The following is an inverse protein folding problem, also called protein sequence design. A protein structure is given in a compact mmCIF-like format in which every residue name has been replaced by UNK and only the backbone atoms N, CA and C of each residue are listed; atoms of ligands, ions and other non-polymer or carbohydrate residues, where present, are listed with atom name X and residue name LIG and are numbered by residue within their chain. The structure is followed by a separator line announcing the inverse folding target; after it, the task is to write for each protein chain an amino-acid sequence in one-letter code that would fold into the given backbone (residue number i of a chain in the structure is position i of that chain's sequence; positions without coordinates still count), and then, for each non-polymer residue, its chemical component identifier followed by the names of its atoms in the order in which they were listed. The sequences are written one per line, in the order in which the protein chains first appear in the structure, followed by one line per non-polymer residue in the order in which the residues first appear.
data_IF_021081402078
#
_entry.id   IF_021081402078
#
_cell.length_a   1.000
_cell.length_b   1.000
_cell.length_c   1.000
_cell.angle_alpha   90.00
_cell.angle_beta   90.00
_cell.angle_gamma   90.00
#
_symmetry.space_group_name_H-M   'P 1'
#
loop_
_entity.id
_entity.type
_entity.pdbx_description
1 polymer ?
#
# COMPACT_ATOMS: atom_id res chain seq x y z
N UNK A 1 -74.40 -30.67 -16.88
CA UNK A 1 -73.93 -30.67 -15.97
C UNK A 1 -72.68 -30.27 -17.35
N UNK A 2 -71.79 -29.08 -17.14
CA UNK A 2 -70.73 -28.98 -17.47
C UNK A 2 -70.04 -27.94 -17.20
N UNK A 3 -68.90 -27.28 -16.10
CA UNK A 3 -68.56 -26.46 -16.10
C UNK A 3 -67.21 -26.28 -16.42
N UNK A 4 -66.93 -25.13 -17.24
CA UNK A 4 -65.83 -24.60 -17.83
C UNK A 4 -64.89 -24.35 -16.69
N UNK A 5 -63.62 -24.80 -16.17
CA UNK A 5 -62.92 -24.51 -15.85
C UNK A 5 -61.47 -23.60 -16.14
N UNK A 6 -61.63 -22.32 -16.18
CA UNK A 6 -60.74 -21.29 -16.78
C UNK A 6 -58.80 -21.63 -15.96
N UNK A 7 -58.12 -22.42 -16.78
CA UNK A 7 -56.81 -22.25 -16.53
C UNK A 7 -56.35 -20.95 -16.73
N UNK A 8 -55.35 -20.13 -15.98
CA UNK A 8 -54.67 -18.80 -15.52
C UNK A 8 -53.64 -19.67 -15.47
N UNK A 9 -52.78 -19.23 -17.03
CA UNK A 9 -51.16 -19.46 -17.02
C UNK A 9 -50.66 -18.14 -16.27
N UNK A 10 -50.32 -18.54 -15.07
CA UNK A 10 -49.30 -16.83 -14.78
C UNK A 10 -47.87 -16.95 -15.21
N UNK A 11 -47.71 -15.77 -15.92
CA UNK A 11 -46.39 -15.70 -16.62
C UNK A 11 -45.35 -14.89 -15.57
N UNK A 12 -44.62 -16.00 -14.92
CA UNK A 12 -43.46 -15.81 -14.21
C UNK A 12 -41.87 -15.18 -14.93
N UNK A 13 -42.11 -13.66 -15.11
CA UNK A 13 -41.47 -12.82 -16.28
C UNK A 13 -40.23 -12.90 -14.88
N UNK A 14 -38.87 -13.74 -14.95
CA UNK A 14 -37.85 -13.79 -14.53
C UNK A 14 -36.96 -12.06 -15.23
N UNK A 15 -37.63 -11.31 -14.77
CA UNK A 15 -36.56 -9.73 -15.34
C UNK A 15 -35.34 -9.79 -14.85
N UNK A 16 -33.99 -10.49 -15.91
CA UNK A 16 -32.73 -10.43 -15.39
C UNK A 16 -32.21 -9.08 -15.32
N UNK A 17 -31.96 -8.21 -14.18
CA UNK A 17 -31.08 -7.28 -14.77
C UNK A 17 -29.73 -7.31 -14.37
N UNK A 18 -29.58 -7.42 -15.94
CA UNK A 18 -27.81 -6.59 -16.24
C UNK A 18 -27.71 -5.72 -15.97
N UNK A 19 -26.95 -5.70 -14.36
CA UNK A 19 -26.88 -4.76 -13.95
C UNK A 19 -25.23 -4.23 -14.79
N UNK A 20 -25.08 -2.75 -15.47
CA UNK A 20 -23.69 -2.40 -16.62
C UNK A 20 -23.09 -2.25 -15.50
N UNK A 21 -22.21 -2.71 -15.85
CA UNK A 21 -21.18 -2.66 -14.70
C UNK A 21 -19.99 -1.79 -15.14
N UNK A 22 -19.83 -1.06 -13.89
CA UNK A 22 -19.27 0.76 -13.49
C UNK A 22 -18.13 0.69 -14.42
N UNK A 23 -17.98 1.26 -15.04
CA UNK A 23 -16.50 1.53 -15.54
C UNK A 23 -15.33 2.26 -14.69
N UNK A 24 -14.35 1.77 -14.78
CA UNK A 24 -13.42 1.93 -13.59
C UNK A 24 -12.23 3.04 -14.45
N UNK A 25 -12.10 4.36 -13.77
CA UNK A 25 -11.44 4.96 -14.75
C UNK A 25 -10.02 4.81 -13.66
N UNK A 26 -8.56 4.44 -14.60
CA UNK A 26 -7.64 4.05 -14.42
C UNK A 26 -6.62 5.27 -15.04
N UNK A 27 -5.86 5.86 -14.21
CA UNK A 27 -5.34 6.71 -14.67
C UNK A 27 -3.71 6.53 -15.03
N UNK A 28 -2.76 5.85 -15.41
CA UNK A 28 -1.37 5.44 -15.37
C UNK A 28 -0.66 7.35 -15.20
N UNK A 29 0.32 7.64 -14.48
CA UNK A 29 0.88 9.02 -13.53
C UNK A 29 1.92 8.47 -13.68
N UNK A 30 2.77 9.75 -14.64
CA UNK A 30 4.29 10.13 -14.01
C UNK A 30 4.69 10.66 -15.26
N UNK A 31 6.23 10.28 -15.63
CA UNK A 31 6.95 11.14 -16.90
C UNK A 31 7.12 10.09 -17.73
N UNK A 32 8.07 10.08 -19.10
CA UNK A 32 8.41 9.57 -20.02
C UNK A 32 8.13 8.01 -20.12
N UNK A 33 8.58 7.07 -18.78
CA UNK A 33 8.25 5.93 -18.87
C UNK A 33 6.71 5.52 -19.03
N UNK A 34 5.92 6.42 -18.13
CA UNK A 34 4.83 6.22 -18.46
C UNK A 34 4.02 6.09 -19.94
N UNK A 35 4.44 7.17 -21.02
CA UNK A 35 4.01 6.95 -21.87
C UNK A 35 4.57 5.64 -22.95
N UNK A 36 5.33 4.97 -22.61
CA UNK A 36 5.65 3.49 -22.93
C UNK A 36 4.96 2.89 -22.92
N UNK A 37 4.85 1.85 -23.95
CA UNK A 37 3.46 0.69 -24.34
C UNK A 37 2.99 -0.52 -23.52
N UNK A 38 3.95 -0.55 -22.03
CA UNK A 38 3.42 -1.49 -21.45
C UNK A 38 1.94 -1.26 -20.71
N UNK A 39 1.49 0.16 -21.05
CA UNK A 39 0.12 0.21 -20.83
C UNK A 39 -0.68 -0.55 -21.91
N UNK A 40 -0.70 -0.50 -22.99
CA UNK A 40 -1.13 -1.61 -24.02
C UNK A 40 -1.01 -3.24 -23.71
N UNK A 41 -0.44 -3.28 -23.41
CA UNK A 41 -0.06 -4.69 -22.68
C UNK A 41 -0.64 -4.82 -21.48
N UNK A 42 -0.85 -4.32 -20.64
CA UNK A 42 -1.51 -4.21 -19.53
C UNK A 42 -2.93 -4.68 -20.17
N UNK A 43 -3.32 -3.38 -20.63
CA UNK A 43 -4.71 -3.40 -21.53
C UNK A 43 -5.46 -4.81 -21.88
N UNK A 44 -4.44 -5.20 -22.61
CA UNK A 44 -4.31 -6.44 -23.31
C UNK A 44 -4.51 -7.66 -22.45
N UNK A 45 -3.92 -8.21 -21.86
CA UNK A 45 -3.79 -8.88 -20.27
C UNK A 45 -5.48 -8.71 -19.14
N UNK A 46 -5.39 -7.31 -19.33
CA UNK A 46 -6.67 -7.28 -18.13
C UNK A 46 -8.52 -7.70 -19.18
N UNK A 47 -8.19 -7.98 -21.00
CA UNK A 47 -9.17 -7.89 -21.36
C UNK A 47 -8.98 -9.27 -21.51
N UNK A 48 -7.87 -9.78 -21.71
CA UNK A 48 -7.69 -11.66 -21.64
C UNK A 48 -8.09 -12.47 -20.79
N UNK A 49 -7.90 -11.34 -18.95
CA UNK A 49 -8.60 -11.69 -17.86
C UNK A 49 -10.11 -11.69 -18.03
N UNK A 50 -11.08 -11.20 -18.74
CA UNK A 50 -12.36 -10.77 -18.83
C UNK A 50 -12.21 -9.59 -18.00
N UNK A 51 -11.14 -8.63 -17.69
CA UNK A 51 -11.48 -7.21 -16.95
C UNK A 51 -11.59 -6.39 -18.12
N UNK A 52 -12.98 -6.38 -18.65
CA UNK A 52 -13.10 -5.19 -19.74
C UNK A 52 -13.99 -3.74 -19.22
N UNK A 53 -14.05 -3.62 -18.01
CA UNK A 53 -15.05 -2.73 -17.26
C UNK A 53 -14.40 -1.51 -17.07
N UNK A 54 -13.16 -0.99 -17.78
CA UNK A 54 -12.17 0.22 -17.68
C UNK A 54 -11.82 1.33 -18.58
N UNK A 55 -11.44 2.59 -18.30
CA UNK A 55 -10.70 3.51 -19.32
C UNK A 55 -9.90 3.94 -18.68
N UNK A 56 -8.72 4.42 -19.59
CA UNK A 56 -7.91 4.81 -19.01
C UNK A 56 -8.14 6.46 -19.80
N UNK A 57 -7.41 7.05 -18.55
CA UNK A 57 -7.46 8.41 -18.44
C UNK A 57 -6.74 9.36 -18.44
N UNK A 58 -6.56 10.50 -18.62
CA UNK A 58 -5.26 11.07 -18.92
C UNK A 58 -5.30 12.39 -20.17
N UNK A 59 -4.48 13.45 -19.64
CA UNK A 59 -4.56 14.47 -20.82
C UNK A 59 -3.78 14.54 -22.09
N UNK A 60 -2.88 13.44 -21.98
CA UNK A 60 -2.18 13.01 -22.68
C UNK A 60 -2.62 11.57 -23.57
N UNK A 61 -1.93 11.44 -24.68
CA UNK A 61 -2.19 10.56 -25.78
C UNK A 61 -0.88 9.89 -26.16
N UNK A 62 -1.14 8.20 -26.29
CA UNK A 62 0.28 7.18 -27.29
C UNK A 62 -0.35 7.06 -28.07
N UNK A 63 0.28 5.88 -29.17
CA UNK A 63 0.26 5.74 -30.06
C UNK A 63 1.14 3.89 -30.48
N UNK A 64 0.54 2.95 -29.02
CA UNK A 64 0.80 1.96 -28.56
C UNK A 64 -0.14 1.11 -29.76
N UNK A 65 0.63 0.37 -30.70
CA UNK A 65 0.58 -0.69 -31.14
C UNK A 65 -1.18 -1.60 -30.60
N UNK A 66 -2.15 -2.31 -31.31
CA UNK A 66 -2.97 -3.36 -30.43
C UNK A 66 -3.88 -2.97 -30.64
N UNK A 67 -5.24 -4.23 -30.75
CA UNK A 67 -6.82 -3.51 -30.85
C UNK A 67 -7.39 -2.95 -29.94
N UNK A 68 -7.99 -1.71 -30.25
CA UNK A 68 -9.14 -1.28 -28.51
C UNK A 68 -8.47 -0.67 -27.97
N UNK A 69 -7.00 -0.93 -28.01
CA UNK A 69 -5.77 0.20 -26.74
C UNK A 69 -6.42 1.38 -26.97
N UNK A 70 -6.84 1.52 -25.44
CA UNK A 70 -6.87 3.32 -24.79
C UNK A 70 -6.04 3.48 -24.76
N UNK A 71 -5.56 4.35 -26.04
CA UNK A 71 -4.32 5.60 -25.94
C UNK A 71 -3.91 6.49 -24.42
N UNK A 72 -4.83 6.99 -23.39
CA UNK A 72 -4.71 8.03 -22.59
C UNK A 72 -3.76 7.52 -21.68
N UNK A 73 -3.25 8.77 -21.10
CA UNK A 73 -2.30 9.02 -19.68
C UNK A 73 -2.11 9.74 -19.42
N UNK A 74 -1.73 9.79 -18.19
CA UNK A 74 -0.79 11.14 -17.32
C UNK A 74 0.63 11.38 -17.06
N UNK A 75 1.20 10.84 -18.14
CA UNK A 75 2.93 10.88 -18.41
C UNK A 75 3.22 12.00 -19.27
N UNK A 76 4.39 12.52 -18.73
CA UNK A 76 4.93 14.17 -19.40
C UNK A 76 6.77 13.82 -19.49
N UNK A 77 7.18 13.25 -20.70
CA UNK A 77 8.56 13.29 -20.19
C UNK A 77 9.09 14.48 -19.69
N UNK A 78 10.42 13.75 -19.00
CA UNK A 78 11.32 14.66 -18.60
C UNK A 78 10.92 15.69 -17.15
N UNK A 79 9.54 15.50 -16.45
CA UNK A 79 8.79 15.76 -15.55
C UNK A 79 9.30 14.96 -13.65
N UNK A 80 9.30 15.85 -13.34
CA UNK A 80 10.39 15.21 -12.16
C UNK A 80 8.52 15.41 -11.03
N UNK A 81 8.50 14.40 -10.11
CA UNK A 81 7.94 14.24 -8.86
C UNK A 81 7.89 16.21 -7.96
N UNK A 82 9.28 16.05 -7.92
CA UNK A 82 9.03 17.66 -7.32
C UNK A 82 8.99 18.95 -7.58
N UNK A 83 8.57 18.40 -9.12
CA UNK A 83 7.74 20.27 -9.61
C UNK A 83 6.77 20.22 -9.79
N UNK A 84 5.78 18.49 -9.69
CA UNK A 84 4.45 18.65 -10.02
C UNK A 84 4.06 18.73 -8.63
N UNK A 85 4.63 18.63 -7.53
CA UNK A 85 4.48 18.93 -5.83
C UNK A 85 4.36 20.23 -5.83
N UNK A 86 5.07 21.01 -6.44
CA UNK A 86 5.59 22.35 -6.07
C UNK A 86 4.76 23.37 -6.87
N UNK A 87 4.35 22.70 -8.38
CA UNK A 87 3.31 23.39 -8.79
C UNK A 87 2.03 23.24 -9.10
N UNK A 88 1.81 21.98 -8.94
CA UNK A 88 0.54 21.32 -8.34
C UNK A 88 -0.57 21.32 -10.15
N UNK A 89 0.58 20.60 -10.82
CA UNK A 89 -0.02 19.88 -11.81
C UNK A 89 -0.70 18.86 -12.00
N UNK A 90 -1.09 18.13 -10.97
CA UNK A 90 -1.71 16.93 -10.45
C UNK A 90 -3.12 17.17 -10.24
N UNK A 91 -2.84 18.33 -9.89
CA UNK A 91 -4.46 19.22 -9.27
C UNK A 91 -5.53 19.44 -10.32
N UNK A 92 -5.08 20.35 -11.52
CA UNK A 92 -5.63 20.41 -12.84
C UNK A 92 -5.61 18.62 -13.69
N UNK A 93 -4.96 18.32 -13.54
CA UNK A 93 -4.79 16.57 -14.45
C UNK A 93 -6.29 15.95 -13.38
N UNK A 94 -6.21 15.75 -12.53
CA UNK A 94 -7.67 15.27 -11.42
C UNK A 94 -8.38 15.80 -11.58
N UNK A 95 -8.50 17.07 -11.97
CA UNK A 95 -9.90 17.62 -12.12
C UNK A 95 -10.25 17.43 -13.27
N UNK A 96 -10.00 17.33 -14.44
CA UNK A 96 -9.93 17.60 -16.03
C UNK A 96 -10.58 15.53 -16.17
N UNK A 97 -9.49 15.05 -15.92
CA UNK A 97 -10.02 13.11 -15.73
C UNK A 97 -9.91 13.06 -14.56
N UNK A 98 -11.12 13.11 -13.79
CA UNK A 98 -10.55 12.38 -12.70
C UNK A 98 -10.58 10.72 -12.39
N UNK A 99 -9.53 9.72 -11.85
CA UNK A 99 -9.55 8.91 -12.00
C UNK A 99 -9.86 8.11 -10.36
N UNK A 100 -10.67 6.61 -10.36
CA UNK A 100 -10.20 5.97 -9.57
C UNK A 100 -9.40 5.39 -8.73
N UNK A 101 -8.55 5.22 -10.19
CA UNK A 101 -7.31 4.29 -9.93
C UNK A 101 -6.24 4.71 -10.55
N UNK A 102 -4.74 5.02 -9.53
CA UNK A 102 -4.03 5.72 -10.12
C UNK A 102 -2.96 4.74 -10.35
N UNK A 103 -2.19 4.50 -11.37
CA UNK A 103 -0.53 3.88 -11.44
C UNK A 103 0.16 4.67 -11.75
N UNK A 104 0.99 4.92 -10.44
CA UNK A 104 2.18 5.76 -10.57
C UNK A 104 3.53 5.24 -10.23
N UNK A 105 4.33 5.66 -11.84
CA UNK A 105 5.78 5.50 -11.45
C UNK A 105 6.56 6.69 -12.06
N UNK A 106 7.27 7.75 -11.16
CA UNK A 106 7.47 8.62 -10.41
C UNK A 106 8.90 9.04 -10.34
N UNK A 107 9.56 10.28 -10.59
CA UNK A 107 10.80 9.83 -9.45
C UNK A 107 12.13 9.81 -10.52
N UNK A 108 12.34 8.91 -11.53
CA UNK A 108 13.71 9.11 -12.32
C UNK A 108 14.41 10.07 -12.40
N UNK A 109 13.57 11.33 -13.26
CA UNK A 109 13.85 12.68 -13.33
C UNK A 109 14.45 12.90 -12.25
N UNK A 110 14.11 13.02 -11.02
CA UNK A 110 14.16 13.60 -9.42
C UNK A 110 15.76 13.14 -9.50
N UNK A 111 16.11 12.05 -9.51
CA UNK A 111 17.43 11.75 -9.51
C UNK A 111 18.53 11.87 -10.67
N UNK A 112 18.07 11.76 -12.13
CA UNK A 112 18.81 12.05 -12.81
C UNK A 112 19.24 13.46 -13.22
N UNK A 113 17.66 14.40 -13.51
CA UNK A 113 17.99 15.73 -13.90
C UNK A 113 17.88 16.82 -13.08
N UNK A 114 16.98 16.85 -12.00
CA UNK A 114 16.50 17.40 -10.64
C UNK A 114 18.05 17.06 -9.39
N UNK A 115 18.83 16.17 -9.65
CA UNK A 115 19.62 15.55 -8.58
C UNK A 115 18.95 16.32 -7.43
N UNK A 116 17.65 16.02 -6.84
CA UNK A 116 17.04 15.78 -5.79
C UNK A 116 17.39 14.51 -4.40
N UNK A 117 17.53 15.16 -3.40
CA UNK A 117 17.70 13.97 -2.14
C UNK A 117 16.18 12.90 -2.19
N UNK A 118 16.84 11.74 -1.83
CA UNK A 118 15.57 11.14 -1.69
C UNK A 118 14.44 11.66 -0.49
N UNK A 119 14.69 12.72 0.33
CA UNK A 119 13.78 13.39 1.11
C UNK A 119 13.24 13.76 0.32
N UNK A 120 13.48 14.93 -0.25
CA UNK A 120 12.85 15.88 -1.06
C UNK A 120 12.04 15.05 -2.10
N UNK A 121 12.35 13.16 -2.63
CA UNK A 121 11.24 13.22 -3.63
C UNK A 121 9.95 12.36 -2.96
N UNK A 122 10.18 12.19 -1.37
CA UNK A 122 9.20 11.25 -0.21
C UNK A 122 8.44 12.50 -0.18
N UNK A 123 8.80 13.63 0.55
CA UNK A 123 8.26 14.84 0.55
C UNK A 123 6.78 15.38 -0.49
N UNK A 124 7.67 15.12 -1.97
CA UNK A 124 6.73 15.77 -3.04
C UNK A 124 5.99 14.39 -2.98
N UNK A 125 6.13 12.82 -3.34
CA UNK A 125 5.41 11.96 -3.19
C UNK A 125 4.04 12.49 -2.02
N UNK A 126 4.42 12.87 -0.88
CA UNK A 126 3.39 13.02 0.52
C UNK A 126 2.57 14.29 -0.25
N UNK A 127 3.02 15.27 -0.97
CA UNK A 127 1.98 16.38 -1.22
C UNK A 127 1.30 15.72 -2.32
N UNK A 128 1.47 14.64 -3.91
CA UNK A 128 0.56 14.29 -4.63
C UNK A 128 -0.37 13.24 -4.33
N UNK A 129 0.31 12.30 -2.81
CA UNK A 129 -1.16 11.60 -2.68
C UNK A 129 -1.99 12.55 -1.77
N UNK A 130 -1.69 13.29 -1.05
CA UNK A 130 -2.99 14.20 -0.58
C UNK A 130 -3.51 15.08 -1.47
N UNK A 131 -3.09 15.27 -2.53
CA UNK A 131 -4.09 15.82 -3.69
C UNK A 131 -4.88 14.76 -4.24
N UNK A 132 -4.14 13.56 -4.85
CA UNK A 132 -5.06 12.30 -5.08
C UNK A 132 -6.21 12.55 -3.92
N UNK A 133 -5.77 12.45 -2.39
CA UNK A 133 -7.15 11.87 -1.84
C UNK A 133 -7.70 12.71 -1.46
N UNK A 134 -7.30 14.35 -1.84
CA UNK A 134 -8.40 15.51 -1.75
C UNK A 134 -9.36 15.43 -2.69
N UNK A 135 -9.02 15.02 -3.97
CA UNK A 135 -10.00 14.89 -5.71
C UNK A 135 -11.05 14.04 -5.05
N UNK A 136 -10.57 12.49 -4.33
CA UNK A 136 -10.99 11.01 -4.78
C UNK A 136 -10.92 10.65 -3.11
N UNK A 137 -11.39 10.80 -1.85
CA UNK A 137 -10.55 9.83 -0.59
C UNK A 137 -10.84 8.59 -1.22
N UNK A 138 -11.78 8.32 -1.62
CA UNK A 138 -11.38 6.75 -2.12
C UNK A 138 -10.41 6.04 -3.27
N UNK A 139 -9.82 6.69 -3.36
CA UNK A 139 -8.66 6.86 -4.67
C UNK A 139 -7.95 5.48 -4.22
N UNK A 140 -7.50 4.17 -5.37
CA UNK A 140 -6.79 3.14 -5.68
C UNK A 140 -5.65 3.72 -6.27
N UNK A 141 -4.46 3.55 -5.46
CA UNK A 141 -2.77 3.86 -5.46
C UNK A 141 -2.11 2.46 -5.88
N UNK A 142 -2.03 2.54 -7.21
CA UNK A 142 -0.90 1.38 -7.38
C UNK A 142 0.87 2.34 -7.45
N UNK A 143 1.11 1.87 -6.55
CA UNK A 143 3.00 2.70 -6.10
C UNK A 143 4.07 1.96 -6.65
N UNK A 144 4.50 2.17 -7.83
CA UNK A 144 5.59 1.48 -8.62
C UNK A 144 7.22 2.14 -7.87
N UNK A 145 7.73 1.01 -7.37
CA UNK A 145 9.21 1.44 -8.00
C UNK A 145 10.00 2.05 -9.14
N UNK A 146 10.72 3.07 -9.50
CA UNK A 146 11.79 2.76 -10.75
C UNK A 146 12.14 1.48 -11.99
N UNK A 147 12.74 2.20 -12.44
CA UNK A 147 13.00 0.99 -13.58
C UNK A 147 14.36 1.25 -13.14
N UNK A 148 15.65 0.05 -13.39
CA UNK A 148 16.82 0.47 -12.93
C UNK A 148 17.63 1.02 -14.57
N UNK A 149 18.73 1.22 -14.38
CA UNK A 149 19.96 2.01 -14.97
C UNK A 149 20.53 1.59 -15.54
N UNK A 150 21.06 1.47 -17.48
CA UNK A 150 22.37 0.88 -17.58
C UNK A 150 23.35 1.55 -17.66
N UNK A 151 24.42 1.15 -16.39
CA UNK A 151 25.33 1.80 -15.56
C UNK A 151 26.24 1.97 -16.92
N UNK A 152 26.45 1.55 -18.58
CA UNK A 152 27.21 1.86 -19.25
C UNK A 152 27.16 2.64 -20.01
N UNK A 153 25.26 3.61 -19.56
CA UNK A 153 25.12 4.73 -20.74
C UNK A 153 24.39 5.54 -19.40
N UNK A 154 24.62 5.37 -18.32
CA UNK A 154 23.82 6.43 -17.71
C UNK A 154 25.38 6.36 -16.27
N UNK A 155 25.27 7.55 -15.76
CA UNK A 155 26.54 7.72 -14.78
C UNK A 155 25.98 6.91 -13.89
N UNK A 156 26.90 6.28 -13.01
CA UNK A 156 26.56 5.53 -11.82
C UNK A 156 26.23 6.28 -10.39
N UNK A 157 26.41 7.56 -10.28
CA UNK A 157 25.76 8.46 -9.52
C UNK A 157 24.08 8.33 -9.52
N UNK A 158 23.63 7.86 -10.95
CA UNK A 158 21.93 8.00 -11.06
C UNK A 158 22.00 6.62 -10.95
N UNK A 159 22.54 5.74 -11.33
CA UNK A 159 22.21 4.07 -10.79
C UNK A 159 21.76 3.95 -9.53
N UNK A 160 23.22 4.73 -8.75
CA UNK A 160 23.22 4.68 -7.38
C UNK A 160 21.89 5.22 -6.84
N UNK A 161 21.20 6.39 -7.53
CA UNK A 161 20.61 7.11 -7.01
C UNK A 161 18.89 6.38 -6.61
N UNK A 162 19.23 5.71 -7.84
CA UNK A 162 17.71 4.97 -8.37
C UNK A 162 17.89 3.98 -6.94
N UNK A 163 18.83 3.13 -6.95
CA UNK A 163 18.81 2.35 -5.92
C UNK A 163 18.23 2.49 -4.98
N UNK A 164 19.19 3.57 -4.07
CA UNK A 164 18.53 4.09 -2.71
C UNK A 164 17.10 5.29 -2.68
N UNK A 165 16.79 5.63 -3.87
CA UNK A 165 15.37 6.03 -4.24
C UNK A 165 14.48 5.10 -3.98
N UNK A 166 14.28 3.93 -4.59
CA UNK A 166 14.08 2.51 -4.68
C UNK A 166 13.53 1.92 -3.12
N UNK A 167 14.83 1.80 -2.67
CA UNK A 167 15.01 1.06 -1.05
C UNK A 167 14.02 2.13 -0.48
N UNK A 168 13.58 3.16 -0.44
CA UNK A 168 12.47 4.04 0.51
C UNK A 168 11.73 4.06 -0.31
N UNK A 169 11.34 4.18 -1.64
CA UNK A 169 9.88 3.48 -1.93
C UNK A 169 9.58 2.87 -1.44
N UNK A 170 10.77 1.64 -1.46
CA UNK A 170 9.82 0.09 -0.57
C UNK A 170 8.73 0.18 0.39
N UNK A 171 9.48 1.07 1.69
CA UNK A 171 9.21 1.58 2.57
C UNK A 171 7.61 2.19 3.12
N UNK A 172 8.34 3.42 1.55
CA UNK A 172 7.71 4.26 1.54
C UNK A 172 5.73 4.40 1.17
N UNK A 173 5.97 3.39 0.27
CA UNK A 173 4.51 3.78 -0.40
C UNK A 173 3.78 2.19 0.68
N UNK A 174 4.31 1.17 1.10
CA UNK A 174 3.08 0.66 2.46
C UNK A 174 2.78 1.22 3.32
N UNK A 175 3.45 2.25 4.07
CA UNK A 175 3.21 3.22 5.10
C UNK A 175 2.16 3.91 4.75
N UNK A 176 2.17 4.25 3.23
CA UNK A 176 0.68 5.55 2.62
C UNK A 176 -0.75 4.60 2.86
N UNK A 177 -1.14 3.22 3.12
CA UNK A 177 -1.78 2.70 2.58
C UNK A 177 -2.79 2.85 4.02
N UNK A 178 -4.28 2.87 3.62
CA UNK A 178 -5.15 3.01 4.42
C UNK A 178 -6.92 2.54 3.99
N UNK A 179 -7.18 1.75 4.42
CA UNK A 179 -8.61 1.04 4.46
C UNK A 179 -9.52 1.79 3.46
N UNK A 180 -9.77 3.11 3.74
CA UNK A 180 -10.29 4.01 2.58
C UNK A 180 -9.74 3.83 1.26
N UNK A 181 -8.48 4.72 1.17
CA UNK A 181 -7.49 5.03 -0.13
C UNK A 181 -6.29 3.99 0.09
N UNK A 182 -6.90 2.11 -0.81
CA UNK A 182 -5.52 1.60 -0.29
C UNK A 182 -4.60 1.76 -1.37
N UNK A 183 -3.12 1.67 -1.14
CA UNK A 183 -2.14 1.57 -1.85
C UNK A 183 -1.27 0.08 -1.15
N UNK A 184 -0.98 -0.11 -3.08
CA UNK A 184 -0.23 -1.20 -3.11
C UNK A 184 1.19 -0.82 -3.33
N UNK A 185 1.71 -2.09 -3.35
CA UNK A 185 3.41 -1.80 -4.16
C UNK A 185 3.56 -2.46 -5.07
N UNK A 186 4.15 -1.87 -6.27
CA UNK A 186 4.36 -2.60 -7.52
C UNK A 186 5.98 -2.93 -7.49
N UNK A 187 6.82 -3.71 -7.43
CA UNK A 187 8.09 -3.62 -7.92
C UNK A 187 8.29 -3.95 -9.49
N UNK A 188 8.80 -2.88 -9.96
CA UNK A 188 9.30 -3.32 -11.32
C UNK A 188 10.58 -2.79 -11.50
N UNK A 189 11.70 -2.98 -10.40
CA UNK A 189 12.62 -3.03 -10.41
C UNK A 189 13.40 -4.75 -10.65
N UNK A 190 12.78 -5.50 -9.87
CA UNK A 190 12.95 -6.44 -9.30
C UNK A 190 12.91 -7.63 -10.55
N UNK A 191 14.07 -8.22 -11.80
CA UNK A 191 13.85 -8.70 -12.36
C UNK A 191 14.06 -7.85 -14.15
N UNK A 192 13.95 -6.90 -13.97
CA UNK A 192 14.16 -5.94 -14.98
C UNK A 192 15.65 -5.48 -15.62
N UNK A 193 16.17 -5.74 -16.50
CA UNK A 193 17.53 -5.99 -17.11
C UNK A 193 17.50 -4.57 -17.91
N UNK A 194 18.36 -3.28 -17.28
CA UNK A 194 18.03 -2.55 -17.88
C UNK A 194 18.98 -2.48 -19.25
N UNK A 195 19.76 -3.10 -19.76
CA UNK A 195 20.38 -3.41 -20.97
C UNK A 195 19.49 -4.30 -22.04
N UNK A 196 19.17 -5.34 -21.69
CA UNK A 196 18.26 -5.93 -22.72
C UNK A 196 16.65 -5.62 -22.65
N UNK A 197 16.34 -4.84 -21.58
CA UNK A 197 14.77 -4.25 -21.50
C UNK A 197 14.44 -3.11 -22.01
N UNK A 198 15.65 -2.26 -22.35
CA UNK A 198 15.65 -0.79 -22.75
C UNK A 198 16.37 -0.67 -24.19
N UNK A 199 15.69 0.27 -24.61
CA UNK A 199 16.55 0.95 -25.77
C UNK A 199 17.13 2.00 -26.05
N UNK A 200 17.60 3.03 -24.53
CA UNK A 200 18.76 3.60 -24.15
C UNK A 200 19.55 3.74 -22.87
N UNK A 201 19.17 2.37 -22.07
CA UNK A 201 19.75 2.37 -21.03
C UNK A 201 18.49 3.16 -19.99
N UNK A 202 17.52 3.28 -20.15
CA UNK A 202 16.47 3.93 -18.71
C UNK A 202 14.74 3.47 -19.61
N UNK A 203 14.48 3.97 -20.85
CA UNK A 203 13.64 3.69 -21.52
C UNK A 203 12.90 2.12 -21.94
N UNK A 204 11.87 1.67 -21.76
CA UNK A 204 11.89 0.04 -21.32
C UNK A 204 10.85 0.23 -23.26
N UNK A 205 12.12 -1.08 -24.14
CA UNK A 205 11.87 -1.49 -25.24
C UNK A 205 10.28 -2.30 -24.99
N UNK A 206 10.31 -3.84 -25.73
CA UNK A 206 8.94 -4.29 -26.37
C UNK A 206 9.25 -5.76 -24.74
N UNK A 207 10.29 -5.96 -24.29
CA UNK A 207 10.28 -7.07 -23.72
C UNK A 207 10.43 -6.42 -21.80
N UNK A 208 10.73 -4.87 -22.17
CA UNK A 208 10.88 -4.13 -20.44
C UNK A 208 9.11 -4.04 -20.61
N UNK A 209 8.50 -3.39 -22.00
CA UNK A 209 7.04 -2.92 -21.84
C UNK A 209 6.29 -4.64 -21.10
N UNK A 210 6.60 -5.34 -21.47
CA UNK A 210 5.84 -6.75 -21.24
C UNK A 210 6.06 -7.16 -19.78
N UNK A 211 7.00 -7.07 -19.13
CA UNK A 211 7.50 -6.99 -18.07
C UNK A 211 7.01 -6.45 -16.97
N UNK A 212 6.81 -4.97 -17.72
CA UNK A 212 6.18 -4.06 -16.26
C UNK A 212 4.68 -4.37 -16.69
N UNK A 213 4.12 -4.68 -17.96
CA UNK A 213 2.60 -4.74 -17.72
C UNK A 213 2.40 -6.06 -17.33
N UNK A 214 2.99 -7.26 -17.11
CA UNK A 214 3.19 -8.29 -16.14
C UNK A 214 2.98 -8.08 -14.67
N UNK A 215 3.97 -6.61 -14.12
CA UNK A 215 4.12 -6.79 -12.51
C UNK A 215 2.66 -5.38 -12.15
N UNK A 216 2.30 -5.07 -12.78
CA UNK A 216 1.24 -4.02 -12.72
C UNK A 216 0.08 -5.15 -13.04
N UNK A 217 -0.28 -5.92 -13.62
CA UNK A 217 -1.23 -6.61 -13.62
C UNK A 217 -2.21 -6.93 -12.52
N UNK A 218 -1.99 -8.26 -11.57
CA UNK A 218 -3.12 -8.20 -10.89
C UNK A 218 -3.11 -7.06 -9.78
N UNK A 219 -2.14 -6.56 -9.48
CA UNK A 219 -2.44 -5.10 -9.19
C UNK A 219 -4.16 -4.07 -9.69
N UNK A 220 -3.52 -4.48 -10.61
CA UNK A 220 -4.70 -3.06 -11.64
C UNK A 220 -5.97 -4.28 -11.84
N UNK A 221 -5.90 -5.20 -11.98
CA UNK A 221 -7.10 -6.03 -11.40
C UNK A 221 -8.43 -6.09 -10.95
N UNK A 222 -6.59 -6.10 -9.47
CA UNK A 222 -7.34 -6.52 -8.05
C UNK A 222 -8.37 -4.67 -7.92
N UNK A 223 -7.29 -3.97 -8.17
CA UNK A 223 -8.17 -2.49 -7.81
C UNK A 223 -9.41 -2.61 -8.62
N UNK A 224 -9.42 -2.81 -10.00
CA UNK A 224 -10.46 -2.75 -10.90
C UNK A 224 -11.69 -3.09 -10.35
N UNK A 225 -11.30 -4.49 -10.06
CA UNK A 225 -12.58 -5.57 -9.04
C UNK A 225 -13.07 -5.12 -7.91
N UNK A 226 -12.38 -4.38 -6.91
CA UNK A 226 -12.23 -3.52 -5.70
C UNK A 226 -13.88 -2.51 -5.83
N UNK A 227 -13.40 -1.61 -6.82
CA UNK A 227 -14.15 -0.73 -7.18
C UNK A 227 -15.72 -0.75 -7.80
N UNK A 228 -15.76 -1.88 -8.37
CA UNK A 228 -16.78 -2.68 -9.22
C UNK A 228 -17.08 -3.44 -8.61
N UNK A 229 -18.03 -3.30 -7.70
CA UNK A 229 -18.51 -4.28 -6.74
C UNK A 229 -19.67 -5.48 -7.25
N UNK A 230 -19.79 -5.18 -8.62
CA UNK A 230 -21.02 -5.64 -9.14
C UNK A 230 -20.77 -7.20 -9.92
N UNK A 231 -19.66 -7.52 -9.55
CA UNK A 231 -19.06 -8.76 -9.92
C UNK A 231 -19.62 -10.09 -9.11
N UNK A 232 -20.90 -11.01 -9.63
CA UNK A 232 -21.33 -11.87 -8.75
C UNK A 232 -20.58 -12.93 -8.15
N UNK A 233 -19.32 -12.77 -8.30
CA UNK A 233 -18.10 -13.85 -7.51
C UNK A 233 -17.38 -13.23 -6.48
N UNK A 234 -18.07 -12.27 -5.94
CA UNK A 234 -17.79 -11.24 -4.62
C UNK A 234 -18.63 -11.42 -3.49
N UNK A 235 -18.66 -12.94 -2.26
CA UNK A 235 -19.45 -12.61 -1.37
C UNK A 235 -19.59 -11.54 -0.22
N UNK A 236 -19.25 -10.30 -0.17
CA UNK A 236 -18.64 -9.48 0.92
C UNK A 236 -19.32 -8.18 0.68
N UNK A 237 -20.33 -7.89 -0.13
CA UNK A 237 -21.36 -6.68 -0.04
C UNK A 237 -22.92 -7.10 0.61
N UNK A 238 -22.73 -7.77 1.28
CA UNK A 238 -23.67 -7.83 2.36
C UNK A 238 -23.63 -6.83 3.64
N UNK A 239 -24.06 -5.75 3.54
CA UNK A 239 -24.11 -5.12 4.89
C UNK A 239 -25.25 -5.55 5.94
N UNK A 240 -25.21 -5.75 7.33
CA UNK A 240 -26.17 -5.94 7.83
C UNK A 240 -26.87 -4.46 8.61
N UNK A 241 -27.88 -4.05 7.66
CA UNK A 241 -29.22 -4.21 8.27
C UNK A 241 -29.44 -3.46 9.89
N UNK A 242 -30.66 -2.98 9.92
CA UNK A 242 -30.72 -1.83 11.00
C UNK A 242 -30.71 -2.66 12.57
N UNK A 243 -30.18 -1.71 13.56
CA UNK A 243 -29.69 -2.08 14.52
C UNK A 243 -31.88 -1.51 15.51
N UNK A 244 -32.25 -2.79 15.52
CA UNK A 244 -33.45 -2.57 16.89
C UNK A 244 -33.14 -3.26 17.58
N UNK A 245 -33.02 -3.23 18.57
CA UNK A 245 -32.19 -3.58 19.69
C UNK A 245 -32.43 -5.22 20.29
N UNK A 246 -31.46 -6.08 21.00
CA UNK A 246 -31.94 -6.99 22.32
C UNK A 246 -30.03 -6.46 22.87
N UNK A 247 -30.76 -6.28 24.49
CA UNK A 247 -29.63 -6.00 25.38
C UNK A 247 -29.24 -6.87 26.08
N UNK A 248 -28.09 -7.57 25.65
CA UNK A 248 -27.06 -8.82 26.38
C UNK A 248 -25.50 -8.60 26.13
N UNK A 249 -25.48 -7.70 27.70
CA UNK A 249 -24.12 -7.57 27.93
C UNK A 249 -23.18 -8.99 27.94
N UNK A 250 -21.81 -8.80 27.50
CA UNK A 250 -20.81 -10.17 27.32
C UNK A 250 -19.97 -9.82 28.56
N UNK A 251 -19.28 -10.74 28.86
CA UNK A 251 -18.27 -10.34 30.73
C UNK A 251 -16.88 -10.27 29.98
N UNK A 252 -16.38 -9.53 30.75
CA UNK A 252 -15.09 -8.71 30.74
C UNK A 252 -14.26 -10.17 31.14
N UNK A 253 -12.97 -10.41 30.14
CA UNK A 253 -12.35 -10.89 30.63
C UNK A 253 -10.84 -10.41 31.50
N UNK A 254 -10.66 -10.14 32.10
CA UNK A 254 -9.34 -9.75 32.96
C UNK A 254 -8.36 -10.79 33.23
N UNK A 255 -6.99 -10.13 32.25
CA UNK A 255 -5.61 -10.60 32.01
C UNK A 255 -5.08 -10.21 33.46
N UNK A 256 -4.31 -10.95 34.00
CA UNK A 256 -3.54 -10.43 34.90
C UNK A 256 -2.22 -10.97 34.58
N UNK A 257 -1.48 -10.01 34.46
CA UNK A 257 0.05 -10.43 34.50
C UNK A 257 0.73 -10.15 35.60
N UNK A 258 1.41 -10.92 36.29
CA UNK A 258 2.55 -10.84 37.25
C UNK A 258 3.81 -10.64 36.77
N UNK A 259 4.31 -9.78 37.03
CA UNK A 259 5.90 -9.60 37.18
C UNK A 259 6.55 -9.68 37.87
N UNK A 260 7.84 -10.97 37.73
CA UNK A 260 8.83 -11.48 38.84
C UNK A 260 10.09 -10.51 38.76
N UNK A 261 10.66 -9.54 39.50
CA UNK A 261 12.06 -9.52 38.93
C UNK A 261 12.90 -9.83 40.03
N UNK A 262 13.73 -10.78 39.65
CA UNK A 262 14.80 -11.34 41.00
C UNK A 262 16.27 -10.66 40.32
N UNK A 263 16.90 -9.65 41.33
CA UNK A 263 17.78 -9.48 41.02
C UNK A 263 18.85 -10.56 41.76
N UNK A 264 19.76 -10.83 41.00
CA UNK A 264 20.98 -11.64 41.28
C UNK A 264 22.37 -10.45 41.41
N UNK A 265 23.20 -10.69 42.56
CA UNK A 265 24.57 -9.86 42.67
C UNK A 265 25.41 -11.04 42.27
N UNK A 266 26.28 -11.21 41.68
CA UNK A 266 27.94 -11.54 41.65
C UNK A 266 28.42 -10.61 41.79
N UNK A 267 29.39 -10.89 43.00
CA UNK A 267 30.41 -10.52 43.44
C UNK A 267 30.87 -8.94 43.43
N UNK A 268 32.08 -8.10 44.19
CA UNK A 268 31.98 -7.22 44.87
C UNK A 268 33.06 -5.98 43.84
N UNK A 269 33.05 -5.88 42.99
CA UNK A 269 33.57 -4.37 41.65
C UNK A 269 33.13 -4.75 40.57
N UNK A 270 32.61 -3.41 40.42
CA UNK A 270 31.49 -2.84 38.93
C UNK A 270 30.33 -3.62 38.92
N UNK A 271 28.79 -2.74 39.65
CA UNK A 271 27.51 -3.24 39.69
C UNK A 271 27.44 -3.06 38.51
N UNK A 272 26.68 -4.43 37.55
CA UNK A 272 25.97 -4.52 36.84
C UNK A 272 24.80 -4.94 37.02
N UNK A 273 23.52 -4.40 37.00
CA UNK A 273 22.52 -5.07 37.54
C UNK A 273 22.03 -5.55 36.11
N UNK A 274 21.75 -7.39 36.59
CA UNK A 274 21.09 -7.84 35.22
C UNK A 274 19.59 -7.83 36.00
N UNK A 275 18.61 -7.55 34.46
CA UNK A 275 17.16 -7.03 34.79
C UNK A 275 16.56 -8.45 34.05
N UNK A 276 15.99 -9.79 34.50
CA UNK A 276 15.55 -10.57 33.92
C UNK A 276 13.97 -10.31 33.97
N UNK A 277 12.94 -10.27 33.16
CA UNK A 277 11.77 -9.99 32.96
C UNK A 277 11.38 -11.29 31.94
N UNK A 278 10.08 -11.69 32.93
CA UNK A 278 9.23 -13.03 32.65
C UNK A 278 7.67 -13.00 32.30
N UNK A 279 7.47 -12.98 31.46
CA UNK A 279 5.73 -12.59 30.98
C UNK A 279 5.60 -13.78 30.49
N UNK A 280 4.13 -14.40 31.36
CA UNK A 280 3.44 -15.89 31.17
C UNK A 280 2.24 -14.85 30.63
N UNK A 281 1.33 -15.62 29.50
CA UNK A 281 0.21 -15.84 29.75
C UNK A 281 -0.82 -17.05 29.30
N UNK A 282 -1.81 -17.01 29.96
CA UNK A 282 -2.29 -18.12 29.79
C UNK A 282 -3.93 -17.96 29.51
N UNK A 283 -4.00 -18.13 28.20
CA UNK A 283 -5.67 -18.30 27.85
C UNK A 283 -6.31 -19.82 28.21
N UNK A 284 -7.70 -19.68 29.07
CA UNK A 284 -8.27 -20.99 29.04
C UNK A 284 -8.57 -21.81 27.61
N UNK A 285 -7.90 -22.66 28.18
CA UNK A 285 -7.84 -23.87 26.70
C UNK A 285 -6.93 -24.02 25.11
N UNK A 286 -5.93 -23.05 25.56
CA UNK A 286 -4.80 -23.00 25.04
C UNK A 286 -3.21 -23.43 25.86
N UNK A 287 -1.95 -23.66 25.06
CA UNK A 287 -0.74 -24.08 25.65
C UNK A 287 -0.27 -22.88 26.25
N UNK A 288 0.63 -22.70 27.00
CA UNK A 288 1.30 -21.85 27.69
C UNK A 288 2.82 -21.45 26.84
N UNK A 289 2.53 -20.08 26.96
CA UNK A 289 3.82 -19.62 26.06
C UNK A 289 4.31 -18.38 27.44
N UNK A 290 6.10 -18.81 26.81
CA UNK A 290 6.71 -17.71 27.74
C UNK A 290 7.79 -17.80 26.67
N UNK A 291 8.19 -15.70 27.01
CA UNK A 291 8.56 -14.55 26.52
C UNK A 291 9.70 -14.42 27.62
N UNK A 292 11.13 -14.53 27.46
CA UNK A 292 12.05 -14.18 28.20
C UNK A 292 12.84 -13.02 27.82
N UNK A 293 13.08 -11.89 28.06
CA UNK A 293 13.97 -10.83 27.38
C UNK A 293 15.18 -10.34 28.74
N UNK A 294 16.43 -10.36 27.98
CA UNK A 294 17.59 -9.90 29.21
C UNK A 294 17.88 -8.73 28.73
N UNK A 295 17.85 -7.35 29.36
CA UNK A 295 18.25 -6.41 29.16
C UNK A 295 19.56 -5.73 30.49
N UNK A 296 20.84 -5.51 29.80
CA UNK A 296 22.17 -4.91 30.42
C UNK A 296 22.06 -3.66 30.66
N UNK A 297 22.04 -2.90 31.64
CA UNK A 297 22.57 -1.75 32.00
C UNK A 297 24.14 -1.29 32.28
N UNK A 298 24.77 -0.43 30.90
CA UNK A 298 25.98 0.04 31.85
C UNK A 298 25.63 1.21 32.45
N UNK A 299 26.61 1.64 33.53
CA UNK A 299 26.67 2.76 34.28
C UNK A 299 26.66 3.75 33.94
N UNK A 300 25.64 4.74 33.96
CA UNK A 300 26.01 5.92 34.01
C UNK A 300 24.58 6.76 34.90
N UNK A 301 25.42 7.13 35.84
CA UNK A 301 24.56 7.84 37.14
C UNK A 301 24.10 9.28 36.86
N UNK A 302 22.90 9.51 35.96
CA UNK A 302 22.02 10.82 35.74
C UNK A 302 20.91 10.37 36.38
N UNK A 303 20.25 11.24 37.47
CA UNK A 303 19.10 11.24 37.79
C UNK A 303 18.10 11.89 37.30
N UNK A 304 17.64 11.68 35.75
CA UNK A 304 16.69 11.75 35.42
C UNK A 304 15.78 10.21 35.07
N UNK A 305 14.21 10.40 34.61
CA UNK A 305 13.52 9.44 34.71
C UNK A 305 13.59 9.28 33.17
N UNK A 306 14.33 7.86 32.54
CA UNK A 306 14.81 7.68 31.21
C UNK A 306 13.45 6.34 31.00
N UNK A 307 12.97 7.17 30.16
CA UNK A 307 11.99 6.11 29.22
C UNK A 307 12.79 4.83 28.46
N UNK A 308 12.61 3.69 29.03
CA UNK A 308 13.15 2.43 28.10
C UNK A 308 11.75 1.81 27.36
N UNK A 309 11.85 2.46 26.31
CA UNK A 309 11.08 1.45 25.50
C UNK A 309 11.83 0.28 24.92
N UNK A 310 11.37 -0.34 24.99
CA UNK A 310 11.67 -1.64 24.60
C UNK A 310 10.65 -1.81 23.03
N UNK A 311 11.37 -2.14 22.11
CA UNK A 311 10.87 -2.80 20.86
C UNK A 311 9.93 -4.05 21.04
N UNK A 312 8.54 -3.88 21.35
CA UNK A 312 7.64 -5.33 20.80
C UNK A 312 7.57 -5.77 19.57
N UNK A 313 7.77 -6.58 19.28
CA UNK A 313 6.84 -6.90 17.98
C UNK A 313 5.19 -6.65 17.62
N UNK A 314 4.87 -5.90 17.36
CA UNK A 314 3.53 -5.21 17.03
C UNK A 314 2.59 -6.27 16.20
N UNK A 315 2.28 -7.07 17.14
CA UNK A 315 1.00 -8.18 17.41
C UNK A 315 0.45 -8.17 18.38
N UNK A 316 -0.56 -7.63 18.70
CA UNK A 316 -1.80 -7.86 20.16
C UNK A 316 -2.08 -6.45 20.88
N UNK A 317 -2.80 -5.76 21.15
CA UNK A 317 -3.03 -5.20 22.01
C UNK A 317 -2.62 -3.36 22.24
N UNK A 318 -3.43 -2.30 22.03
CA UNK A 318 -3.81 -1.20 22.43
C UNK A 318 -4.30 -0.94 23.92
N UNK A 319 -3.46 -0.73 24.51
CA UNK A 319 -4.53 0.18 25.86
C UNK A 319 -4.40 -0.38 27.40
N UNK A 320 -2.39 -0.71 27.44
CA UNK A 320 -2.05 -0.60 28.74
C UNK A 320 -1.00 0.59 29.19
N UNK A 321 -1.36 1.44 30.15
CA UNK A 321 -0.55 3.03 30.46
C UNK A 321 -0.42 1.96 32.20
N UNK A 322 1.07 1.82 32.01
CA UNK A 322 1.82 1.43 33.51
C UNK A 322 1.95 2.48 34.30
N UNK A 323 1.14 3.02 35.62
CA UNK A 323 2.20 4.11 36.64
C UNK A 323 2.82 3.67 37.32
N UNK A 324 4.32 4.00 37.16
CA UNK A 324 5.05 3.72 38.30
C UNK A 324 5.08 4.79 39.76
N UNK A 325 4.46 3.89 40.79
CA UNK A 325 5.00 4.87 42.08
C UNK A 325 5.80 3.86 43.11
N UNK A 326 6.78 4.69 43.12
CA UNK A 326 7.95 3.99 43.69
C UNK A 326 7.74 4.52 45.21
N UNK A 327 7.85 3.61 46.45
CA UNK A 327 7.68 3.71 47.88
C UNK A 327 9.35 3.89 48.07
N UNK A 328 9.84 4.54 48.82
CA UNK A 328 10.47 4.20 49.05
C UNK A 328 11.09 3.30 50.79
N UNK A 329 11.17 2.56 50.71
CA UNK A 329 12.14 2.16 52.05
C UNK A 329 13.10 2.28 51.91
N UNK A 330 13.23 2.73 52.79
CA UNK A 330 14.85 2.91 53.91
C UNK A 330 15.12 1.62 55.33
N UNK A 331 16.74 1.36 54.63
CA UNK A 331 16.83 0.01 55.78
C UNK A 331 18.39 0.48 55.71
N UNK A 332 18.37 0.52 56.99
CA UNK A 332 20.33 1.11 57.45
C UNK A 332 21.08 -0.27 57.06
#
# INVERSE_FOLDING_TARGET
MVKLGALAFGLLTIVAQVSAQQTVKVMPFGASIVSRCWRANLQTKLRNDKVTNFDFVGSQTGSCAGASIDQDHEGHPGSLATDYAKNGNLTVWLNANPPDVILMLLGTNDVLIGKKSTGDVLKAYDVLIDQMRAKNPKMYLIFSNLLPLDPKRWPQSGADGIVNLNAAIKQYAPSKNTRASPVVFVDNFTGFDAVADTTDGEHPNDSGNEKMATKFFAATRDAIKAIAPDSPENPQALAPAQAQGQNETPPMVTSTARVTAQAQSNSPAAATSIVLMTAQTQAKGSATSVATTTATQGSQQTSSATSLRAAWPLNVWRGVSAVFRGSRQSVL
#
